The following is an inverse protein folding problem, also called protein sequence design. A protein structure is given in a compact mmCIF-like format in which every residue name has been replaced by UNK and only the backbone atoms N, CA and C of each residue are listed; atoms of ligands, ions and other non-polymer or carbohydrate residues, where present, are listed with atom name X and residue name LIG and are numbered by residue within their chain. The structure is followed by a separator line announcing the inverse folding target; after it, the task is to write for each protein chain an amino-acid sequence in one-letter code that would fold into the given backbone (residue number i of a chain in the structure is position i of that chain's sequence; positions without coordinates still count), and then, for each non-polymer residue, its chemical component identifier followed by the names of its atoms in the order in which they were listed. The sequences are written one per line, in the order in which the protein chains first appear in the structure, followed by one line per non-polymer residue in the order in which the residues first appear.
data_IF_370676952937
#
_entry.id   IF_370676952937
#
_cell.length_a   1.000
_cell.length_b   1.000
_cell.length_c   1.000
_cell.angle_alpha   90.00
_cell.angle_beta   90.00
_cell.angle_gamma   90.00
#
_symmetry.space_group_name_H-M   'P 1'
#
loop_
_entity.id
_entity.type
_entity.pdbx_description
1 polymer ?
#
# COMPACT_ATOMS: atom_id res chain seq x y z
N UNK A 1 8.41 11.83 13.83
CA UNK A 1 7.22 11.05 13.12
C UNK A 1 6.43 11.85 13.65
N UNK A 2 5.27 12.13 12.31
CA UNK A 2 4.10 13.63 12.28
C UNK A 2 2.90 13.07 13.31
N UNK A 3 2.54 13.97 13.39
CA UNK A 3 0.87 13.71 13.97
C UNK A 3 -0.05 12.51 13.50
N UNK A 4 -0.23 12.50 12.06
CA UNK A 4 -0.61 11.76 10.92
C UNK A 4 -0.22 10.58 10.62
N UNK A 5 1.40 10.14 10.99
CA UNK A 5 2.15 9.35 10.85
C UNK A 5 1.83 8.60 12.23
N UNK A 6 1.60 8.68 13.13
CA UNK A 6 1.69 8.15 14.36
C UNK A 6 -0.19 7.42 14.15
N UNK A 7 -0.88 8.43 14.06
CA UNK A 7 -2.09 8.38 13.86
C UNK A 7 -2.45 7.13 13.16
N UNK A 8 -1.92 6.85 11.53
CA UNK A 8 -1.83 5.61 10.76
C UNK A 8 -1.02 4.39 11.58
N UNK A 9 0.28 4.82 12.25
CA UNK A 9 0.80 3.47 12.70
C UNK A 9 -0.19 2.69 13.63
N UNK A 10 -0.76 3.63 14.48
CA UNK A 10 -1.75 2.96 15.49
C UNK A 10 -2.67 2.68 14.83
N UNK A 11 -3.27 2.67 13.70
CA UNK A 11 -4.30 2.03 13.00
C UNK A 11 -4.04 0.58 12.59
N UNK A 12 -2.87 0.51 12.18
CA UNK A 12 -2.46 -0.32 11.65
C UNK A 12 -1.32 -1.70 12.72
N UNK A 13 -1.06 -1.35 14.06
CA UNK A 13 -0.39 -2.00 14.95
C UNK A 13 -1.57 -2.60 15.67
N UNK A 14 -2.92 -2.03 15.76
CA UNK A 14 -3.80 -3.21 15.89
C UNK A 14 -4.43 -4.35 14.83
N UNK A 15 -4.12 -4.04 13.36
CA UNK A 15 -4.52 -5.04 12.80
C UNK A 15 -3.30 -6.26 12.63
N UNK A 16 -1.92 -5.67 13.21
CA UNK A 16 -1.10 -6.85 12.84
C UNK A 16 -1.01 -7.07 14.34
N UNK A 17 -1.43 -7.09 15.22
CA UNK A 17 -1.52 -8.03 16.59
C UNK A 17 -2.34 -9.42 16.21
N UNK A 18 -3.24 -9.66 15.80
CA UNK A 18 -3.61 -10.49 15.40
C UNK A 18 -3.21 -11.02 14.04
N UNK A 19 -1.97 -12.21 14.44
CA UNK A 19 -1.43 -12.76 13.48
C UNK A 19 -2.48 -13.26 12.40
N UNK A 20 -1.65 -14.14 11.21
CA UNK A 20 -2.59 -15.18 10.23
C UNK A 20 -3.17 -15.76 10.76
N UNK A 21 -4.54 -15.89 10.70
CA UNK A 21 -5.31 -17.36 11.00
C UNK A 21 -5.33 -17.83 9.99
N UNK A 22 -6.50 -19.43 9.98
CA UNK A 22 -7.05 -19.83 8.79
C UNK A 22 -8.33 -18.91 8.15
N UNK A 23 -8.86 -18.26 8.85
CA UNK A 23 -9.98 -17.30 8.27
C UNK A 23 -9.24 -16.42 7.54
N UNK A 24 -8.47 -15.31 8.41
CA UNK A 24 -7.98 -14.15 7.31
C UNK A 24 -7.19 -14.79 6.07
N UNK A 25 -6.33 -15.86 6.54
CA UNK A 25 -5.66 -16.10 5.09
C UNK A 25 -6.83 -16.80 3.72
N UNK A 26 -7.79 -17.64 4.22
CA UNK A 26 -8.60 -17.57 3.49
C UNK A 26 -9.39 -16.67 2.72
N UNK A 27 -9.51 -15.47 3.48
CA UNK A 27 -10.67 -14.37 3.31
C UNK A 27 -9.29 -13.53 1.97
N UNK A 28 -7.89 -13.52 3.00
CA UNK A 28 -7.02 -12.63 1.59
C UNK A 28 -6.83 -13.49 0.26
N UNK A 29 -6.63 -14.42 0.39
CA UNK A 29 -6.76 -15.50 -1.47
C UNK A 29 -7.87 -15.53 -1.83
N UNK A 30 -9.33 -15.25 -1.58
CA UNK A 30 -10.27 -15.15 -2.01
C UNK A 30 -10.22 -13.73 -2.22
N UNK A 31 -9.54 -12.20 -2.13
CA UNK A 31 -9.37 -11.17 -2.16
C UNK A 31 -8.07 -10.74 -3.42
N UNK A 32 -7.56 -11.11 -2.91
CA UNK A 32 -6.09 -10.92 -3.84
C UNK A 32 -5.57 -11.79 -4.21
N UNK A 33 -6.02 -13.04 -4.42
CA UNK A 33 -5.28 -14.01 -5.06
C UNK A 33 -3.65 -15.01 -4.21
N UNK A 34 -3.69 -14.64 -3.04
CA UNK A 34 -2.95 -14.96 -1.78
C UNK A 34 -2.83 -15.16 -0.57
N UNK A 35 -1.95 -15.38 0.15
CA UNK A 35 -2.01 -15.35 1.58
C UNK A 35 -0.58 -14.45 1.84
N UNK A 36 -0.91 -13.56 1.34
CA UNK A 36 0.84 -12.48 1.95
C UNK A 36 1.01 -11.52 3.17
N UNK A 37 0.13 -10.94 3.79
CA UNK A 37 -0.51 -10.26 4.64
C UNK A 37 -0.75 -9.27 4.72
N UNK A 38 -1.79 -9.10 3.28
CA UNK A 38 -2.05 -8.21 2.58
C UNK A 38 -2.87 -7.36 3.24
N UNK A 39 -3.26 -6.34 3.84
CA UNK A 39 -4.31 -5.18 4.22
C UNK A 39 -4.63 -4.26 3.06
N UNK A 40 -4.87 -4.20 2.08
CA UNK A 40 -4.65 -3.19 1.14
C UNK A 40 -5.61 -3.79 -0.25
N UNK A 41 -5.76 -3.10 -1.10
CA UNK A 41 -6.56 -3.59 -2.60
C UNK A 41 -5.49 -4.09 -3.29
N UNK A 42 -4.13 -4.28 -3.43
CA UNK A 42 -3.43 -4.80 -4.25
C UNK A 42 -3.30 -6.10 -4.68
N UNK A 43 -4.16 -6.33 -5.39
CA UNK A 43 -3.94 -7.97 -6.08
C UNK A 43 -3.08 -8.28 -6.35
N UNK A 44 -2.61 -9.91 -6.47
CA UNK A 44 -1.26 -10.88 -7.08
C UNK A 44 -1.00 -9.90 -9.23
N UNK A 45 -2.31 -10.11 -9.52
CA UNK A 45 -1.81 -9.51 -10.80
C UNK A 45 -1.01 -8.11 -10.44
N UNK A 46 -1.80 -7.23 -9.63
CA UNK A 46 -1.29 -5.65 -9.53
C UNK A 46 -0.03 -6.01 -9.25
N UNK A 47 0.47 -6.83 -8.09
CA UNK A 47 1.66 -6.81 -7.42
C UNK A 47 2.87 -7.27 -8.68
N UNK A 48 3.10 -8.57 -9.80
CA UNK A 48 3.40 -8.60 -10.86
C UNK A 48 3.67 -7.17 -11.71
N UNK A 49 2.47 -6.46 -11.92
CA UNK A 49 2.49 -5.63 -12.89
C UNK A 49 3.51 -4.43 -12.25
N UNK A 50 3.75 -4.16 -10.78
CA UNK A 50 4.53 -3.66 -9.82
C UNK A 50 5.86 -3.65 -10.35
N UNK A 51 6.23 -5.01 -10.33
CA UNK A 51 7.76 -6.07 -10.64
C UNK A 51 7.98 -5.94 -12.11
N UNK A 52 7.19 -5.76 -12.95
CA UNK A 52 7.04 -5.33 -14.28
C UNK A 52 7.38 -3.74 -14.38
N UNK A 53 7.34 -2.93 -13.97
CA UNK A 53 7.15 -1.42 -14.17
C UNK A 53 8.15 -0.89 -13.61
N UNK A 54 8.84 -1.73 -12.60
CA UNK A 54 9.56 -1.45 -11.80
C UNK A 54 11.00 -2.07 -12.56
N UNK A 55 10.76 -2.84 -13.70
CA UNK A 55 11.97 -3.41 -14.09
C UNK A 55 12.74 -4.03 -12.95
N UNK A 56 12.08 -4.91 -12.51
CA UNK A 56 12.53 -5.79 -10.70
C UNK A 56 13.20 -7.31 -11.68
N UNK A 57 14.42 -7.55 -11.13
CA UNK A 57 14.79 -8.78 -11.67
C UNK A 57 16.20 -9.00 -10.37
N UNK A 58 16.94 -10.36 -10.91
CA UNK A 58 18.27 -10.95 -10.22
C UNK A 58 18.89 -9.45 -9.73
N UNK A 59 19.68 -9.33 -8.62
CA UNK A 59 20.56 -8.37 -8.55
C UNK A 59 20.00 -6.17 -8.66
N UNK A 60 18.29 -6.41 -8.33
CA UNK A 60 17.84 -5.28 -8.62
C UNK A 60 18.07 -5.23 -7.07
N UNK A 61 17.33 -3.72 -6.76
CA UNK A 61 17.45 -3.53 -5.40
C UNK A 61 16.11 -2.54 -4.91
N UNK A 62 15.02 -3.55 -4.59
CA UNK A 62 13.72 -2.87 -3.80
C UNK A 62 13.42 -2.40 -2.65
N UNK A 63 13.45 -0.93 -2.64
CA UNK A 63 12.57 -0.44 -1.30
C UNK A 63 10.90 -0.70 -1.69
N UNK A 64 10.46 -1.20 -0.99
CA UNK A 64 8.65 -1.44 -0.63
C UNK A 64 8.59 -0.74 0.95
N UNK A 65 7.84 0.56 0.21
CA UNK A 65 7.27 1.58 1.46
C UNK A 65 5.79 1.24 2.42
N UNK A 66 5.71 1.40 2.99
CA UNK A 66 4.50 0.80 4.06
C UNK A 66 4.66 -0.45 3.58
N UNK A 67 5.53 -1.35 4.06
CA UNK A 67 5.10 -3.10 3.85
C UNK A 67 4.80 -3.66 4.78
N UNK A 68 4.45 -3.04 5.83
CA UNK A 68 3.14 -4.01 6.45
C UNK A 68 3.60 -5.36 7.48
N UNK A 69 2.97 -6.48 6.34
CA UNK A 69 3.70 -7.59 6.94
C UNK A 69 4.51 -8.68 5.45
N UNK A 70 4.57 -7.50 4.63
CA UNK A 70 5.28 -8.25 3.86
C UNK A 70 4.98 -8.14 2.05
N UNK A 71 3.06 -7.86 1.96
CA UNK A 71 2.76 -6.88 0.71
C UNK A 71 3.14 -6.09 0.13
N UNK A 72 3.58 -6.06 -1.27
CA UNK A 72 3.97 -7.30 -1.90
C UNK A 72 5.32 -7.11 -2.07
N UNK A 73 6.56 -6.63 -1.39
CA UNK A 73 7.83 -7.03 -1.34
C UNK A 73 8.39 -8.50 -1.56
N UNK A 74 7.76 -9.16 -0.55
CA UNK A 74 8.11 -10.21 -0.09
C UNK A 74 7.51 -11.17 -1.74
N UNK A 75 6.70 -11.06 -2.22
CA UNK A 75 6.20 -11.40 -3.13
C UNK A 75 7.05 -11.33 -4.18
N UNK A 76 7.27 -9.88 -4.35
CA UNK A 76 8.28 -9.34 -5.79
C UNK A 76 9.76 -9.88 -5.48
N UNK A 77 10.40 -10.38 -4.17
CA UNK A 77 11.47 -11.27 -4.24
C UNK A 77 11.58 -12.11 -4.44
N UNK A 78 10.26 -12.80 -4.06
CA UNK A 78 10.17 -14.59 -4.33
C UNK A 78 10.25 -14.68 -6.35
N UNK A 79 9.21 -14.03 -6.80
CA UNK A 79 8.49 -13.81 -7.75
C UNK A 79 10.20 -12.90 -9.11
N UNK A 80 10.41 -12.05 -8.67
CA UNK A 80 11.61 -11.58 -9.65
C UNK A 80 13.24 -11.99 -8.87
N UNK A 81 13.24 -12.66 -8.20
CA UNK A 81 14.63 -12.58 -7.42
C UNK A 81 15.30 -11.60 -7.13
N UNK A 82 15.11 -10.51 -6.51
CA UNK A 82 15.45 -9.10 -5.86
C UNK A 82 15.52 -8.96 -5.01
N UNK A 83 16.51 -8.66 -4.15
CA UNK A 83 16.71 -7.90 -3.37
C UNK A 83 15.80 -7.01 -2.67
N UNK A 84 15.05 -7.02 -1.65
CA UNK A 84 13.80 -5.65 -0.73
C UNK A 84 14.33 -5.99 0.17
N UNK A 85 14.08 -4.14 0.37
CA UNK A 85 14.30 -3.71 2.11
C UNK A 85 12.47 -3.37 2.25
N UNK A 86 12.03 -3.86 3.38
CA UNK A 86 10.83 -4.12 3.76
C UNK A 86 10.91 -2.61 4.67
N UNK A 87 10.39 -1.26 4.51
CA UNK A 87 10.21 -0.11 5.44
C UNK A 87 8.60 0.04 5.67
N UNK A 88 8.62 0.06 7.28
CA UNK A 88 7.34 0.76 7.81
C UNK A 88 7.59 1.31 9.37
N UNK A 89 6.92 1.82 9.31
CA UNK A 89 6.53 2.57 10.78
C UNK A 89 6.29 1.55 12.10
N UNK A 90 5.31 0.92 11.58
CA UNK A 90 4.86 -0.68 12.74
C UNK A 90 5.89 -1.88 12.97
N UNK A 91 6.66 -1.93 14.00
CA UNK A 91 7.25 -2.99 13.99
C UNK A 91 6.88 -4.42 14.18
N UNK A 92 5.31 -4.34 14.50
CA UNK A 92 4.51 -5.78 14.59
C UNK A 92 4.85 -6.33 13.17
N UNK A 93 4.41 -5.23 11.96
CA UNK A 93 4.22 -5.73 10.58
C UNK A 93 5.56 -6.18 10.41
N UNK A 94 6.66 -5.74 10.93
CA UNK A 94 7.76 -6.18 10.11
C UNK A 94 8.44 -7.26 10.94
N UNK A 95 7.74 -7.55 12.05
CA UNK A 95 7.96 -9.07 12.60
C UNK A 95 7.45 -10.09 11.99
N UNK A 96 5.96 -9.75 11.36
CA UNK A 96 5.14 -10.70 10.76
C UNK A 96 5.99 -10.97 9.16
N UNK A 97 6.26 -10.06 8.87
CA UNK A 97 7.26 -9.93 7.57
C UNK A 97 8.59 -10.93 7.42
N UNK A 98 9.39 -10.63 8.89
CA UNK A 98 10.69 -11.60 8.84
C UNK A 98 10.44 -12.68 9.24
N UNK A 99 9.14 -13.45 9.79
CA UNK A 99 8.76 -14.71 10.18
C UNK A 99 8.44 -14.98 8.70
N UNK A 100 7.64 -14.79 7.58
CA UNK A 100 6.89 -14.93 6.66
C UNK A 100 8.40 -15.13 5.77
N UNK A 101 8.72 -14.16 5.62
CA UNK A 101 10.54 -14.22 5.00
C UNK A 101 11.12 -15.56 4.83
N UNK A 102 11.04 -16.24 6.37
CA UNK A 102 11.99 -17.28 6.43
C UNK A 102 11.23 -18.44 6.27
N UNK A 103 9.74 -18.40 6.47
CA UNK A 103 9.02 -19.84 5.96
C UNK A 103 9.27 -20.12 4.32
N UNK A 104 8.79 -18.35 3.92
CA UNK A 104 9.28 -18.91 1.94
C UNK A 104 10.30 -18.76 1.51
N UNK A 105 11.56 -18.99 2.80
CA UNK A 105 12.97 -19.15 2.14
C UNK A 105 13.45 -17.49 1.53
N UNK A 106 13.42 -16.50 2.26
CA UNK A 106 13.43 -15.44 1.13
C UNK A 106 14.10 -14.44 2.20
N UNK A 107 14.36 -15.38 3.52
CA UNK A 107 14.74 -14.27 4.25
C UNK A 107 16.58 -13.58 3.63
N UNK A 108 17.30 -14.17 3.17
CA UNK A 108 18.29 -14.34 2.55
C UNK A 108 18.44 -12.63 2.00
N UNK A 109 16.90 -12.57 0.93
CA UNK A 109 16.46 -10.98 0.18
C UNK A 109 16.07 -10.46 0.43
N UNK A 110 15.51 -10.73 1.59
CA UNK A 110 14.63 -9.31 2.90
C UNK A 110 14.54 -8.78 3.94
N UNK A 111 15.04 -7.69 3.92
CA UNK A 111 15.60 -7.06 5.03
C UNK A 111 14.19 -5.77 5.61
N UNK A 112 13.90 -6.43 6.96
CA UNK A 112 12.83 -5.54 7.42
C UNK A 112 13.74 -4.17 8.10
N UNK A 113 12.75 -2.85 7.92
CA UNK A 113 14.07 -1.99 8.21
C UNK A 113 12.73 -0.67 9.29
N UNK A 114 12.52 -0.14 10.26
CA UNK A 114 11.70 0.42 10.86
C UNK A 114 12.08 1.47 10.20
N UNK A 115 11.31 2.45 10.06
CA UNK A 115 11.48 3.71 9.20
C UNK A 115 10.37 4.60 8.64
N UNK A 116 10.63 6.01 8.91
CA UNK A 116 9.66 6.61 8.25
C UNK A 116 9.72 6.83 7.01
N UNK A 117 8.79 6.61 5.97
CA UNK A 117 8.59 7.16 4.68
C UNK A 117 9.27 8.39 4.36
N UNK A 118 9.34 9.09 5.04
CA UNK A 118 9.98 11.30 4.65
C UNK A 118 11.18 10.83 5.15
N UNK A 119 11.90 9.66 6.37
CA UNK A 119 13.15 10.06 6.80
C UNK A 119 13.88 8.66 6.53
N UNK A 120 13.81 8.54 4.96
CA UNK A 120 14.58 7.15 5.02
C UNK A 120 16.10 7.15 5.78
N UNK A 121 16.29 6.03 6.17
CA UNK A 121 18.22 6.28 6.65
C UNK A 121 18.80 5.12 5.96
N UNK A 122 18.62 5.30 4.45
CA UNK A 122 19.36 4.77 2.88
C UNK A 122 20.29 6.04 2.44
N UNK A 123 21.18 6.15 2.05
CA UNK A 123 21.90 6.57 1.11
C UNK A 123 21.40 7.01 0.03
N UNK A 124 21.50 7.98 -0.79
CA UNK A 124 21.64 8.49 -2.26
C UNK A 124 21.65 7.77 -3.12
N UNK A 125 20.48 7.13 -4.11
CA UNK A 125 20.86 6.11 -5.15
C UNK A 125 21.23 4.80 -4.47
N UNK A 126 20.46 4.33 -3.53
CA UNK A 126 20.74 2.76 -3.30
C UNK A 126 20.00 1.62 -3.53
N UNK A 127 18.75 2.39 -4.52
CA UNK A 127 17.57 1.56 -5.12
C UNK A 127 17.45 1.69 -6.33
N UNK A 128 17.56 0.72 -6.94
CA UNK A 128 16.88 0.57 -8.48
C UNK A 128 15.24 0.71 -8.74
N UNK A 129 14.45 0.24 -7.45
CA UNK A 129 12.79 1.00 -7.76
C UNK A 129 13.03 0.89 -6.24
N UNK A 130 11.60 1.32 -6.24
CA UNK A 130 10.61 2.16 -4.74
C UNK A 130 9.15 1.87 -5.30
N UNK A 131 8.75 1.05 -4.68
CA UNK A 131 7.49 1.01 -4.36
C UNK A 131 6.74 1.23 -3.19
N UNK A 132 5.32 1.18 -3.17
CA UNK A 132 4.34 1.24 -2.28
C UNK A 132 2.88 0.38 -2.41
N UNK A 133 2.47 0.13 -1.62
CA UNK A 133 0.67 0.23 -1.87
C UNK A 133 -0.56 0.82 -0.74
N UNK A 134 -1.02 2.19 -1.85
CA UNK A 134 -2.25 2.33 -0.78
C UNK A 134 -1.34 3.18 0.76
N UNK A 135 0.27 3.49 0.34
CA UNK A 135 0.56 4.03 1.38
C UNK A 135 0.67 5.65 1.41
N UNK A 136 0.39 6.40 0.16
CA UNK A 136 0.48 7.82 -0.20
C UNK A 136 -0.85 8.45 0.69
N UNK A 137 -1.84 7.74 0.40
CA UNK A 137 -3.69 8.14 0.80
C UNK A 137 -3.61 8.02 2.62
N UNK A 138 -2.41 7.44 3.02
CA UNK A 138 -2.66 7.51 4.70
C UNK A 138 -1.69 8.68 4.95
N UNK A 139 -1.00 9.26 4.39
CA UNK A 139 -0.06 9.91 4.60
C UNK A 139 -0.13 11.68 4.39
N UNK A 140 -0.26 12.27 5.27
CA UNK A 140 -0.38 14.20 4.99
C UNK A 140 0.60 14.44 3.89
N UNK A 141 1.84 14.39 4.12
CA UNK A 141 3.13 15.18 3.35
C UNK A 141 3.29 14.63 2.29
N UNK A 142 2.83 14.30 1.30
CA UNK A 142 2.92 13.55 0.34
C UNK A 142 4.33 13.51 -0.73
N UNK A 143 4.07 14.55 -1.09
CA UNK A 143 5.65 15.20 -1.58
C UNK A 143 6.77 15.17 -0.69
N UNK A 144 6.76 15.34 0.38
CA UNK A 144 7.81 15.07 1.34
C UNK A 144 8.31 13.47 1.12
N UNK A 145 7.30 12.76 1.06
CA UNK A 145 7.93 10.71 1.25
C UNK A 145 8.32 11.13 -0.27
N UNK A 146 7.74 11.21 -1.71
CA UNK A 146 7.80 11.00 -3.10
C UNK A 146 9.66 11.75 -3.31
N UNK A 147 9.95 12.85 -2.55
CA UNK A 147 11.10 13.56 -2.37
C UNK A 147 11.73 12.69 -2.01
N UNK A 148 11.56 11.86 -0.89
CA UNK A 148 12.34 10.67 -0.17
C UNK A 148 13.08 9.46 -0.74
N UNK A 149 11.53 9.22 -1.74
CA UNK A 149 11.80 8.27 -2.26
C UNK A 149 12.77 8.25 -3.70
N UNK A 150 12.53 9.70 -3.98
CA UNK A 150 13.13 10.23 -5.56
C UNK A 150 15.09 10.28 -4.93
N UNK A 151 15.61 10.56 -3.48
CA UNK A 151 16.67 10.54 -3.23
C UNK A 151 17.63 9.33 -3.47
N UNK A 152 16.47 8.12 -2.61
CA UNK A 152 17.18 7.16 -2.43
C UNK A 152 17.21 6.37 -3.97
N UNK A 153 16.64 6.13 -4.84
CA UNK A 153 16.72 5.79 -6.06
C UNK A 153 17.80 5.97 -6.88
N UNK A 154 18.58 5.10 -7.58
CA UNK A 154 19.82 5.97 -8.33
C UNK A 154 19.18 6.53 -9.48
N UNK A 155 20.09 7.04 -10.40
CA UNK A 155 19.61 7.72 -11.88
C UNK A 155 19.09 6.73 -12.48
N UNK A 156 18.32 6.78 -13.48
CA UNK A 156 17.70 5.95 -14.04
C UNK A 156 16.47 5.06 -13.16
N UNK A 157 16.34 5.28 -11.93
CA UNK A 157 16.02 3.97 -11.04
C UNK A 157 14.41 4.96 -11.07
N UNK A 158 13.35 3.84 -10.83
CA UNK A 158 11.88 4.10 -11.08
C UNK A 158 11.47 3.74 -9.70
N UNK A 159 10.06 4.60 -9.78
CA UNK A 159 9.04 4.58 -8.50
C UNK A 159 7.91 3.77 -9.25
N UNK A 160 7.15 2.59 -8.85
CA UNK A 160 5.93 2.46 -9.21
C UNK A 160 4.78 2.22 -8.29
N UNK A 161 3.88 2.88 -7.92
CA UNK A 161 2.71 3.02 -6.39
C UNK A 161 1.44 2.97 -7.22
N UNK A 162 0.71 1.86 -6.55
CA UNK A 162 -0.70 2.26 -6.00
C UNK A 162 -1.40 2.58 -5.01
N UNK A 163 -2.45 3.93 -5.36
CA UNK A 163 -3.02 4.94 -4.34
C UNK A 163 -4.25 4.94 -5.00
N UNK A 164 -5.07 5.31 -3.74
CA UNK A 164 -6.42 5.68 -3.85
C UNK A 164 -6.38 7.71 -3.34
N UNK A 165 -7.20 8.06 -4.08
CA UNK A 165 -7.30 9.19 -4.69
C UNK A 165 -9.03 10.17 -4.85
N UNK A 166 -9.15 11.42 -4.55
CA UNK A 166 -10.73 11.50 -4.36
C UNK A 166 -10.44 12.31 -6.55
N UNK A 167 -11.41 11.62 -6.90
CA UNK A 167 -11.18 11.54 -8.68
C UNK A 167 -11.40 13.29 -8.85
N UNK A 168 -10.90 13.57 -10.06
CA UNK A 168 -10.91 14.94 -11.11
C UNK A 168 -12.54 15.28 -10.91
N UNK A 169 -12.09 16.72 -11.21
CA UNK A 169 -13.43 17.32 -11.28
C UNK A 169 -14.59 17.73 -10.40
N UNK A 170 -14.44 17.23 -9.17
CA UNK A 170 -14.96 16.73 -8.32
C UNK A 170 -15.45 18.53 -7.42
N UNK A 171 -16.67 18.81 -6.88
CA UNK A 171 -17.16 19.86 -6.52
C UNK A 171 -16.62 19.98 -4.89
N UNK A 172 -16.60 21.22 -4.15
CA UNK A 172 -16.16 20.77 -2.67
C UNK A 172 -16.72 20.08 -2.01
N UNK A 173 -18.37 20.22 -1.68
CA UNK A 173 -18.98 18.86 -1.44
C UNK A 173 -18.27 17.74 -1.34
N UNK A 174 -18.35 17.37 -2.78
CA UNK A 174 -17.83 16.17 -3.37
C UNK A 174 -16.67 15.89 -2.64
N UNK A 175 -15.98 16.54 -3.02
CA UNK A 175 -14.24 16.31 -2.51
C UNK A 175 -14.50 16.14 -0.74
N UNK A 176 -15.23 16.89 0.01
CA UNK A 176 -15.23 16.34 1.48
C UNK A 176 -16.07 15.08 1.55
N UNK A 177 -17.35 14.40 1.07
CA UNK A 177 -17.28 13.55 1.45
C UNK A 177 -16.54 12.43 0.46
N UNK A 178 -15.39 12.64 -0.51
CA UNK A 178 -14.81 11.81 -1.29
C UNK A 178 -13.56 11.75 0.19
N UNK A 179 -13.15 12.45 1.22
CA UNK A 179 -12.51 12.61 2.42
C UNK A 179 -12.82 11.51 3.24
N UNK A 180 -14.19 11.78 4.10
CA UNK A 180 -14.93 10.91 4.65
C UNK A 180 -15.23 9.37 4.34
N UNK A 181 -15.44 9.47 3.28
CA UNK A 181 -14.92 7.90 2.60
C UNK A 181 -13.99 7.31 2.18
N UNK A 182 -12.61 7.63 1.88
CA UNK A 182 -11.16 7.20 1.95
C UNK A 182 -10.83 6.82 2.71
N UNK A 183 -9.54 7.17 2.75
CA UNK A 183 -7.85 6.97 3.38
C UNK A 183 -7.89 7.78 4.30
N UNK A 184 -7.22 7.77 5.40
CA UNK A 184 -7.23 8.84 6.37
C UNK A 184 -6.90 10.45 6.07
N UNK A 185 -5.73 10.12 4.99
CA UNK A 185 -5.24 10.89 4.31
C UNK A 185 -5.64 11.64 2.87
N UNK A 186 -6.76 10.52 2.20
CA UNK A 186 -6.82 10.31 0.98
C UNK A 186 -6.89 11.57 0.00
N UNK A 187 -7.36 12.95 0.51
CA UNK A 187 -7.23 13.75 0.18
C UNK A 187 -5.56 14.65 -0.26
N UNK A 188 -5.62 15.80 -1.46
CA UNK A 188 -4.44 15.92 -1.83
C UNK A 188 -4.69 17.35 -2.32
N UNK A 189 -3.85 18.48 -2.05
CA UNK A 189 -4.04 19.58 -2.76
C UNK A 189 -3.63 19.81 -4.40
N UNK A 190 -2.69 18.71 -5.25
CA UNK A 190 -2.24 18.72 -6.18
C UNK A 190 -2.34 17.20 -6.74
N UNK A 191 -3.08 17.02 -8.15
CA UNK A 191 -2.74 15.44 -8.42
C UNK A 191 -1.21 15.42 -8.34
N UNK A 192 -1.35 13.69 -8.26
CA UNK A 192 0.03 13.05 -8.41
C UNK A 192 0.43 13.11 -9.09
N UNK A 193 0.20 13.12 -10.53
CA UNK A 193 1.22 13.64 -11.68
C UNK A 193 2.14 14.94 -11.10
N UNK A 194 1.40 16.24 -10.77
CA UNK A 194 1.96 17.66 -10.30
C UNK A 194 2.72 16.89 -9.49
N UNK A 195 2.90 16.35 -8.01
CA UNK A 195 3.52 15.90 -6.45
C UNK A 195 4.70 15.30 -7.57
N UNK A 196 4.83 14.54 -8.40
CA UNK A 196 5.58 13.65 -8.69
C UNK A 196 6.85 14.19 -9.31
N UNK A 197 6.49 15.78 -10.17
CA UNK A 197 6.94 16.61 -11.20
C UNK A 197 7.08 17.22 -10.20
N UNK A 198 6.76 17.96 -9.03
CA UNK A 198 7.62 18.93 -8.09
C UNK A 198 8.73 18.02 -6.97
N UNK A 199 8.54 16.74 -7.05
CA UNK A 199 9.48 15.92 -6.74
C UNK A 199 11.16 15.96 -7.32
N UNK A 200 10.85 16.18 -8.61
CA UNK A 200 11.69 16.15 -9.39
C UNK A 200 11.70 14.76 -10.34
N UNK A 201 11.00 14.05 -10.16
CA UNK A 201 10.63 13.07 -11.51
C UNK A 201 10.35 13.27 -12.95
N UNK A 202 10.44 12.59 -13.93
CA UNK A 202 10.46 12.49 -14.96
C UNK A 202 9.30 11.38 -15.72
N UNK A 203 9.21 10.97 -17.12
CA UNK A 203 8.28 10.22 -17.69
C UNK A 203 7.18 9.64 -16.62
N UNK A 204 6.51 10.46 -15.90
CA UNK A 204 5.43 9.99 -15.02
C UNK A 204 4.33 9.58 -15.98
N UNK A 205 3.81 8.57 -15.86
CA UNK A 205 2.36 7.86 -16.24
C UNK A 205 1.60 7.48 -15.14
N UNK A 206 0.07 7.22 -15.66
CA UNK A 206 -1.11 7.11 -14.79
C UNK A 206 -1.41 5.95 -15.37
N UNK A 207 -2.11 4.93 -14.74
CA UNK A 207 -3.05 4.30 -15.46
C UNK A 207 -4.38 3.71 -14.33
N UNK A 208 -5.42 4.37 -14.76
CA UNK A 208 -6.78 4.29 -13.86
C UNK A 208 -6.98 2.49 -13.40
N UNK A 209 -7.14 2.58 -11.89
CA UNK A 209 -7.72 1.24 -11.58
C UNK A 209 -8.66 1.10 -10.89
N UNK A 210 -9.74 1.81 -10.94
CA UNK A 210 -10.94 2.50 -10.52
C UNK A 210 -11.88 0.97 -10.61
N UNK A 211 -11.86 0.66 -11.69
CA UNK A 211 -12.77 -0.86 -11.88
C UNK A 211 -12.64 -2.08 -10.83
N UNK A 212 -11.15 -2.28 -10.77
CA UNK A 212 -10.55 -3.68 -10.06
C UNK A 212 -10.67 -3.16 -8.64
N UNK A 213 -10.18 -1.99 -8.23
CA UNK A 213 -10.52 -1.07 -6.68
C UNK A 213 -11.89 -1.75 -6.60
N UNK A 214 -12.89 -1.24 -7.21
CA UNK A 214 -14.20 -1.23 -7.17
C UNK A 214 -14.19 -3.27 -6.71
N UNK A 215 -14.18 -4.07 -7.52
CA UNK A 215 -14.53 -5.03 -7.33
C UNK A 215 -13.76 -5.94 -6.11
N UNK A 216 -12.53 -5.53 -6.18
CA UNK A 216 -11.69 -6.12 -4.74
C UNK A 216 -12.13 -5.65 -3.56
N UNK A 217 -12.81 -4.38 -3.54
CA UNK A 217 -13.76 -3.83 -2.42
C UNK A 217 -14.37 -4.87 -2.30
N UNK A 218 -15.61 -4.99 -2.95
CA UNK A 218 -16.55 -5.96 -2.68
C UNK A 218 -16.03 -7.27 -2.41
N UNK A 219 -15.42 -7.67 -2.85
CA UNK A 219 -15.03 -9.07 -2.46
C UNK A 219 -14.67 -9.02 -0.87
N UNK A 220 -13.70 -8.07 -0.65
CA UNK A 220 -12.86 -7.81 0.61
C UNK A 220 -14.47 -7.83 1.38
N UNK A 221 -15.70 -7.00 1.28
CA UNK A 221 -16.73 -6.91 1.96
C UNK A 221 -17.54 -8.15 2.15
N UNK A 222 -17.76 -8.76 1.06
CA UNK A 222 -18.68 -9.70 0.79
C UNK A 222 -17.81 -11.55 1.92
N UNK A 223 -16.35 -11.12 1.98
CA UNK A 223 -15.54 -12.28 2.66
C UNK A 223 -15.72 -12.11 3.96
N UNK A 224 -15.96 -10.66 4.18
CA UNK A 224 -15.50 -10.54 5.65
C UNK A 224 -17.17 -10.37 6.25
N UNK A 225 -18.46 -10.49 5.83
CA UNK A 225 -19.87 -10.26 5.95
C UNK A 225 -20.01 -12.02 6.24
N UNK A 226 -19.44 -12.57 5.08
CA UNK A 226 -19.35 -14.04 5.28
C UNK A 226 -18.80 -15.16 6.60
N UNK A 227 -17.88 -13.67 6.96
CA UNK A 227 -17.07 -14.32 8.07
C UNK A 227 -16.95 -13.92 9.89
N UNK A 228 -18.10 -12.90 9.48
CA UNK A 228 -18.58 -12.33 10.65
C UNK A 228 -18.52 -12.95 12.18
N UNK A 229 -18.97 -13.82 12.40
CA UNK A 229 -18.87 -14.44 13.36
C UNK A 229 -17.48 -14.63 13.99
N UNK A 230 -16.54 -15.63 13.15
CA UNK A 230 -15.24 -15.64 13.22
C UNK A 230 -14.01 -14.47 13.50
N UNK A 231 -14.61 -13.59 12.41
CA UNK A 231 -14.04 -11.74 12.76
C UNK A 231 -14.12 -11.63 14.22
N UNK A 232 -15.77 -11.53 14.29
CA UNK A 232 -15.77 -10.79 15.44
C UNK A 232 -15.31 -11.81 16.91
N UNK A 233 -14.93 -12.94 16.83
CA UNK A 233 -14.27 -13.17 18.32
C UNK A 233 -12.90 -13.28 18.03
N UNK A 234 -12.15 -12.69 17.05
CA UNK A 234 -11.05 -12.28 17.06
C UNK A 234 -10.44 -10.92 17.15
N UNK A 235 -11.52 -9.69 16.73
CA UNK A 235 -11.43 -8.56 16.84
C UNK A 235 -12.59 -7.57 17.57
N UNK A 236 -13.38 -8.30 18.60
CA UNK A 236 -14.54 -8.13 18.67
C UNK A 236 -15.75 -7.25 17.61
N UNK A 237 -17.09 -7.84 18.05
CA UNK A 237 -18.28 -7.27 17.11
C UNK A 237 -18.04 -5.94 17.10
N UNK A 238 -17.72 -5.12 17.76
CA UNK A 238 -17.98 -3.70 17.41
C UNK A 238 -16.75 -2.97 16.61
N UNK A 239 -15.63 -3.18 16.76
CA UNK A 239 -14.59 -3.39 15.61
C UNK A 239 -14.65 -3.98 14.12
N UNK A 240 -15.56 -4.96 13.78
CA UNK A 240 -15.52 -5.55 13.00
C UNK A 240 -16.82 -4.77 12.10
N UNK A 241 -18.41 -4.28 12.68
CA UNK A 241 -19.29 -3.91 12.33
C UNK A 241 -18.60 -2.42 12.16
N UNK A 242 -17.71 -1.89 12.30
CA UNK A 242 -17.39 -0.61 12.25
C UNK A 242 -16.56 -0.68 10.78
N UNK A 243 -15.62 -1.42 10.57
CA UNK A 243 -14.92 -1.58 9.73
C UNK A 243 -15.76 -2.16 8.11
N UNK A 244 -16.55 -2.70 8.34
CA UNK A 244 -17.46 -3.36 7.45
C UNK A 244 -18.62 -2.23 6.77
N UNK A 245 -18.87 -1.08 8.07
CA UNK A 245 -19.85 0.43 7.57
C UNK A 245 -18.46 1.08 7.25
N UNK A 246 -17.31 1.11 7.27
CA UNK A 246 -16.37 1.66 6.35
C UNK A 246 -16.51 1.63 4.85
N UNK A 247 -16.02 -0.21 4.96
CA UNK A 247 -15.72 -0.29 3.73
C UNK A 247 -17.23 -0.08 2.74
N UNK A 248 -18.60 -0.46 3.05
CA UNK A 248 -20.04 -0.10 2.75
C UNK A 248 -19.88 1.39 1.68
N UNK A 249 -19.29 2.08 3.45
CA UNK A 249 -19.07 3.78 2.52
C UNK A 249 -17.98 4.52 1.55
N UNK A 250 -17.30 3.32 1.93
CA UNK A 250 -15.94 3.46 0.56
C UNK A 250 -16.81 2.92 -0.78
N UNK A 251 -17.35 2.17 -1.06
CA UNK A 251 -17.81 1.46 -2.44
C UNK A 251 -18.45 2.06 -2.81
N UNK A 252 -19.35 2.80 -1.60
CA UNK A 252 -20.74 3.63 -2.49
C UNK A 252 -19.70 5.14 -2.84
N UNK A 253 -18.50 5.71 -2.15
CA UNK A 253 -17.92 6.60 -3.14
C UNK A 253 -17.69 6.04 -4.04
N UNK A 254 -17.05 5.06 -4.09
CA UNK A 254 -16.78 4.70 -5.33
C UNK A 254 -17.57 4.98 -6.60
N UNK A 255 -18.57 4.06 -6.44
CA UNK A 255 -19.65 3.69 -7.10
C UNK A 255 -20.17 5.35 -8.11
N UNK A 256 -20.61 5.96 -6.89
CA UNK A 256 -20.31 7.44 -7.18
C UNK A 256 -19.89 8.24 -7.61
N UNK A 257 -18.31 7.45 -8.23
CA UNK A 257 -17.74 8.35 -8.60
C UNK A 257 -16.65 9.62 -7.79
N UNK A 258 -16.43 8.92 -6.62
CA UNK A 258 -15.61 10.40 -5.77
C UNK A 258 -14.28 9.92 -5.35
N UNK A 259 -14.32 8.20 -5.37
CA UNK A 259 -12.85 7.72 -5.36
C UNK A 259 -12.53 7.19 -6.42
N UNK A 260 -11.43 7.31 -6.89
CA UNK A 260 -10.45 6.51 -7.82
C UNK A 260 -9.53 5.79 -7.05
N UNK A 261 -8.24 4.74 -8.05
CA UNK A 261 -7.13 4.40 -7.48
C UNK A 261 -6.90 3.83 -8.49
N UNK A 262 -5.09 4.61 -8.50
CA UNK A 262 -4.59 4.78 -9.70
C UNK A 262 -3.10 3.82 -9.41
N UNK A 263 -2.19 3.05 -10.35
CA UNK A 263 -1.36 3.20 -10.38
C UNK A 263 -0.20 4.05 -11.02
N UNK A 264 0.82 4.96 -10.03
CA UNK A 264 1.60 5.65 -11.02
C UNK A 264 3.18 5.48 -11.42
N UNK A 265 3.88 4.97 -11.90
CA UNK A 265 4.81 5.38 -12.45
C UNK A 265 6.01 6.10 -12.74
N UNK A 266 6.99 6.72 -12.46
CA UNK A 266 7.96 8.05 -12.67
C UNK A 266 9.43 7.68 -12.67
N UNK A 267 10.60 8.07 -13.11
CA UNK A 267 12.07 7.53 -13.36
C UNK A 267 12.54 8.99 -13.14
N UNK A 268 13.61 8.57 -11.73
CA UNK A 268 14.40 9.36 -11.56
C UNK A 268 15.44 9.76 -12.56
N UNK A 269 15.80 11.04 -13.15
CA UNK A 269 16.95 11.21 -13.90
C UNK A 269 18.16 11.41 -12.78
#
# INVERSE_FOLDING_TARGET
MTSSEAKAAELFIERYRVGPTDVTKRIERAVIGGDWGANGYTTLAQARKLGTELGLGPGARLLDLGAGQGWPGLYLATATGCQVVLADVPTEGLRSAAARARAEGVAARAVPVSASARRLPFAAGTFDGVAHTDVLCCLRPKLSVLRASRRVLRPGGRTAFYTIHPAAGLAPAQRRRAARSGAPAVSTARPYEHLLAAAGFTQISRTDCTAEFAETAQVWLSEWDASFAALAAMYGEQAVAERQRKRRAQLRAIGDGLLARSLFTATRR
#
